data_IF_560253515040
#
_entry.id   IF_560253515040
#
_cell.length_a   1.000
_cell.length_b   1.000
_cell.length_c   1.000
_cell.angle_alpha   90.00
_cell.angle_beta   90.00
_cell.angle_gamma   90.00
#
_symmetry.space_group_name_H-M   'P 1'
#
loop_
_entity.id
_entity.type
_entity.pdbx_description
1 polymer ?
#
# COMPACT_ATOMS: atom_id res chain seq x y z
N UNK A 1 -8.06 11.20 8.11
CA UNK A 1 -9.25 11.82 6.92
C UNK A 1 -9.17 10.02 7.10
N UNK A 2 -10.42 9.58 6.94
CA UNK A 2 -10.88 7.80 6.87
C UNK A 2 -10.09 7.31 5.80
N UNK A 3 -9.12 6.27 5.69
CA UNK A 3 -8.49 5.46 5.00
C UNK A 3 -9.54 4.45 4.27
N UNK A 4 -9.43 4.51 3.20
CA UNK A 4 -10.76 3.72 2.56
C UNK A 4 -10.38 2.29 2.36
N UNK A 5 -8.73 2.21 1.65
CA UNK A 5 -8.29 1.13 1.08
C UNK A 5 -8.43 -0.27 2.46
N UNK A 6 -9.48 -0.54 2.81
CA UNK A 6 -9.94 -1.76 3.68
C UNK A 6 -9.45 -2.80 3.22
N UNK A 7 -9.58 -3.61 1.53
CA UNK A 7 -8.99 -4.11 1.47
C UNK A 7 -7.33 -4.66 1.11
N UNK A 8 -6.74 -3.70 1.38
CA UNK A 8 -5.30 -3.72 1.94
C UNK A 8 -5.02 -4.62 3.05
N UNK A 9 -5.56 -5.12 3.43
CA UNK A 9 -5.80 -5.81 4.69
C UNK A 9 -6.66 -6.85 4.57
N UNK A 10 -6.05 -8.73 4.24
CA UNK A 10 -6.59 -9.75 3.77
C UNK A 10 -7.50 -10.51 4.75
N UNK A 11 -7.27 -9.69 6.00
CA UNK A 11 -8.66 -10.27 6.72
C UNK A 11 -9.80 -9.38 6.84
N UNK A 12 -9.70 -8.18 6.41
CA UNK A 12 -10.79 -7.74 6.07
C UNK A 12 -11.65 -7.93 4.94
N UNK A 13 -10.33 -7.96 3.81
CA UNK A 13 -10.97 -8.21 2.54
C UNK A 13 -12.00 -9.82 2.41
N UNK A 14 -11.27 -10.89 3.52
CA UNK A 14 -11.78 -12.32 3.85
C UNK A 14 -13.34 -11.61 4.15
N UNK A 15 -13.23 -10.75 5.58
CA UNK A 15 -15.04 -10.49 6.04
C UNK A 15 -15.83 -9.74 4.97
N UNK A 16 -15.18 -9.06 4.09
CA UNK A 16 -16.01 -8.41 2.83
C UNK A 16 -16.60 -9.41 2.11
N UNK A 17 -15.71 -10.50 1.44
CA UNK A 17 -16.33 -11.59 0.76
C UNK A 17 -16.95 -12.55 1.03
N UNK A 18 -17.11 -12.86 2.48
CA UNK A 18 -17.95 -13.67 3.09
C UNK A 18 -19.27 -12.55 3.10
N UNK A 19 -19.42 -11.50 3.74
CA UNK A 19 -20.40 -11.00 3.77
C UNK A 19 -21.15 -10.90 2.31
N UNK A 20 -20.85 -10.51 1.43
CA UNK A 20 -21.19 -10.32 0.01
C UNK A 20 -21.60 -11.24 -0.46
N UNK A 21 -20.98 -12.63 -0.20
CA UNK A 21 -21.56 -14.36 -0.47
C UNK A 21 -22.75 -14.47 0.09
N UNK A 22 -22.66 -14.19 1.25
CA UNK A 22 -23.99 -14.27 2.22
C UNK A 22 -25.05 -13.82 1.89
N UNK A 23 -25.36 -12.43 1.36
CA UNK A 23 -25.99 -12.11 0.34
C UNK A 23 -26.06 -12.14 -0.44
N UNK A 24 -26.13 -12.94 -1.33
CA UNK A 24 -26.09 -13.90 -2.47
C UNK A 24 -26.34 -15.07 -2.08
N UNK A 25 -26.69 -15.60 -0.45
CA UNK A 25 -27.06 -16.98 -0.71
C UNK A 25 -25.61 -17.88 -1.17
N UNK A 26 -24.68 -17.50 -1.20
CA UNK A 26 -23.27 -18.67 -1.70
C UNK A 26 -23.01 -19.11 -0.38
N UNK A 27 -22.42 -20.25 -0.52
CA UNK A 27 -20.99 -20.55 0.63
C UNK A 27 -19.92 -19.71 0.60
N UNK A 28 -19.74 -19.06 2.33
CA UNK A 28 -19.15 -18.22 2.60
C UNK A 28 -17.64 -19.09 2.70
N UNK A 29 -17.14 -18.03 1.86
CA UNK A 29 -15.14 -18.59 1.64
C UNK A 29 -14.58 -17.66 1.74
N UNK A 30 -13.28 -17.75 2.47
CA UNK A 30 -11.68 -16.77 2.18
C UNK A 30 -11.58 -17.11 0.81
N UNK A 31 -11.16 -15.77 0.40
CA UNK A 31 -10.41 -15.38 -0.79
C UNK A 31 -9.18 -15.45 -0.64
N UNK A 32 -8.82 -15.65 0.17
CA UNK A 32 -7.24 -15.57 0.32
C UNK A 32 -7.30 -16.92 2.04
N UNK A 33 -6.00 -17.38 1.78
CA UNK A 33 -6.08 -18.44 3.05
C UNK A 33 -4.84 -17.81 4.47
N UNK A 34 -4.97 -18.91 5.53
CA UNK A 34 -3.73 -18.21 6.39
C UNK A 34 -2.61 -18.62 6.13
N UNK A 35 -2.73 -19.61 5.01
CA UNK A 35 -0.99 -20.08 4.50
C UNK A 35 -0.66 -18.65 3.92
N UNK A 36 -1.31 -18.23 2.85
CA UNK A 36 -1.06 -17.30 1.84
C UNK A 36 -0.63 -16.22 2.65
N UNK A 37 -1.46 -15.69 3.80
CA UNK A 37 -1.23 -14.69 4.48
C UNK A 37 0.21 -14.32 5.18
N UNK A 38 0.63 -15.64 5.84
CA UNK A 38 1.56 -15.95 6.53
C UNK A 38 3.08 -15.79 5.47
N UNK A 39 2.50 -16.50 4.62
CA UNK A 39 3.71 -16.33 3.48
C UNK A 39 3.70 -15.06 3.06
N UNK A 40 2.72 -14.01 2.97
CA UNK A 40 3.32 -12.84 2.56
C UNK A 40 3.59 -12.39 3.93
N UNK A 41 3.36 -12.03 5.13
CA UNK A 41 3.89 -11.94 6.53
C UNK A 41 5.91 -12.14 6.40
N UNK A 42 5.90 -13.44 6.29
CA UNK A 42 7.35 -13.60 6.08
C UNK A 42 8.11 -12.82 5.23
N UNK A 43 7.46 -13.07 4.03
CA UNK A 43 8.18 -11.96 2.64
C UNK A 43 8.52 -11.02 3.01
N UNK A 44 7.51 -10.23 4.11
CA UNK A 44 7.87 -8.43 4.50
C UNK A 44 8.96 -8.71 5.39
N UNK A 45 9.06 -9.70 6.20
CA UNK A 45 9.85 -9.49 7.41
C UNK A 45 11.36 -9.02 6.86
N UNK A 46 12.17 -8.73 6.01
CA UNK A 46 13.80 -8.27 5.63
C UNK A 46 13.12 -6.55 5.45
N UNK A 47 12.00 -5.90 5.21
CA UNK A 47 11.95 -4.71 5.36
C UNK A 47 10.40 -4.03 5.79
N UNK A 48 10.57 -4.69 7.08
CA UNK A 48 9.39 -4.13 7.76
C UNK A 48 9.53 -2.62 8.46
N UNK A 49 10.93 -2.56 8.74
CA UNK A 49 11.14 -1.41 9.32
C UNK A 49 11.69 -0.10 8.77
N UNK A 50 11.77 -0.46 7.27
CA UNK A 50 12.30 0.48 6.29
C UNK A 50 11.47 1.74 6.02
N UNK A 51 12.04 2.44 5.58
CA UNK A 51 11.47 3.84 5.40
C UNK A 51 10.93 4.38 4.06
N UNK A 52 9.71 5.06 3.94
CA UNK A 52 9.58 4.90 2.84
C UNK A 52 8.43 6.39 2.46
N UNK A 53 8.26 7.36 1.06
CA UNK A 53 7.37 8.23 0.98
C UNK A 53 6.48 7.47 0.15
N UNK A 54 5.19 7.95 0.11
CA UNK A 54 3.45 7.25 -0.88
C UNK A 54 2.98 8.51 -1.44
N UNK A 55 2.45 8.72 -2.38
CA UNK A 55 1.49 9.71 -2.92
C UNK A 55 1.10 9.96 -1.95
N UNK A 56 -0.21 9.06 -1.98
CA UNK A 56 -1.18 9.43 -0.59
C UNK A 56 -1.17 8.43 0.96
N UNK A 57 -2.22 8.98 1.66
CA UNK A 57 -2.01 8.07 2.65
C UNK A 57 -2.79 6.69 2.35
N UNK A 58 -2.15 5.34 1.90
CA UNK A 58 -2.98 4.57 1.57
C UNK A 58 -2.77 2.96 2.20
N UNK A 59 -1.59 3.39 2.90
CA UNK A 59 -1.15 2.12 3.44
C UNK A 59 -1.65 1.58 4.88
N UNK A 60 -2.65 2.55 5.56
CA UNK A 60 -3.16 2.07 6.66
C UNK A 60 -3.89 0.84 7.07
N UNK A 61 -4.28 0.04 6.43
CA UNK A 61 -4.86 -0.94 6.14
C UNK A 61 -3.67 -2.03 6.02
N UNK A 62 -3.05 -2.14 5.40
CA UNK A 62 -1.52 -3.17 5.04
C UNK A 62 -0.62 -3.05 6.18
N UNK A 63 -0.58 -1.87 6.60
CA UNK A 63 0.37 -1.57 8.08
C UNK A 63 0.05 -2.24 9.14
N UNK A 64 -1.47 -1.94 9.49
CA UNK A 64 -1.78 -2.81 10.56
C UNK A 64 -2.05 -4.58 10.11
N UNK A 65 -2.06 -4.86 9.06
CA UNK A 65 -1.86 -6.57 8.75
C UNK A 65 -0.77 -7.10 8.76
N UNK A 66 -0.05 -5.82 8.35
CA UNK A 66 1.57 -7.10 8.25
C UNK A 66 2.71 -6.21 9.57
N UNK A 67 2.08 -4.89 10.12
CA UNK A 67 3.29 -4.36 10.97
C UNK A 67 4.32 -3.87 10.49
N UNK A 68 4.71 -3.36 8.86
CA UNK A 68 5.29 -2.54 8.41
C UNK A 68 5.40 -1.64 8.61
N UNK A 69 6.90 -0.55 8.78
CA UNK A 69 6.65 0.46 8.98
C UNK A 69 5.52 1.58 8.52
N UNK A 70 5.53 3.03 9.27
CA UNK A 70 4.66 3.64 8.47
C UNK A 70 5.41 4.86 7.90
N UNK A 71 5.53 4.94 6.69
CA UNK A 71 6.14 6.21 6.08
C UNK A 71 5.56 7.56 5.94
N UNK A 72 5.85 8.27 4.94
CA UNK A 72 4.84 9.44 5.56
C UNK A 72 4.75 9.48 3.67
N UNK A 73 3.22 10.40 3.71
CA UNK A 73 2.48 10.43 2.79
C UNK A 73 2.90 12.33 2.26
N UNK A 74 2.72 12.32 0.73
CA UNK A 74 2.49 13.55 0.32
C UNK A 74 1.04 14.17 0.51
N UNK A 75 0.46 13.34 0.28
CA UNK A 75 -1.38 13.50 0.22
C UNK A 75 -2.27 12.91 1.71
N UNK A 76 -2.98 13.03 1.82
CA UNK A 76 -3.83 12.39 2.76
C UNK A 76 -4.60 11.36 2.06
N UNK A 77 -5.61 10.29 2.68
CA UNK A 77 -5.69 9.28 2.25
C UNK A 77 -7.04 9.53 1.37
N UNK A 78 -8.05 10.47 0.89
CA UNK A 78 -8.63 11.15 -0.14
C UNK A 78 -8.20 11.83 -0.94
N UNK A 79 -6.62 11.95 -1.41
CA UNK A 79 -6.22 12.21 -1.91
C UNK A 79 -5.85 13.94 -1.67
N UNK A 80 -6.72 14.71 -0.74
CA UNK A 80 -5.96 16.31 -0.30
C UNK A 80 -5.06 16.57 -0.15
N UNK A 81 -4.11 17.87 -0.71
CA UNK A 81 -2.74 18.13 -0.19
C UNK A 81 -2.89 18.40 0.90
N UNK A 82 -1.27 18.04 1.16
CA UNK A 82 -1.18 18.09 2.74
C UNK A 82 -0.63 20.21 2.77
N UNK A 83 -0.62 20.57 3.41
CA UNK A 83 0.30 21.84 4.00
C UNK A 83 1.64 22.27 3.79
N UNK A 84 2.14 23.14 3.63
CA UNK A 84 3.44 23.51 3.67
C UNK A 84 3.88 22.65 4.94
N UNK A 85 4.00 23.15 6.13
CA UNK A 85 4.02 22.29 7.52
C UNK A 85 4.67 21.19 7.00
N UNK A 86 3.75 20.24 6.44
CA UNK A 86 3.35 18.61 6.51
C UNK A 86 4.91 18.48 5.59
N UNK A 87 4.72 19.23 3.92
CA UNK A 87 5.61 18.70 3.37
C UNK A 87 7.24 19.82 3.58
N UNK A 88 7.44 20.27 4.93
CA UNK A 88 8.63 20.37 5.54
C UNK A 88 9.03 19.21 6.33
N UNK A 89 8.01 18.74 7.37
CA UNK A 89 8.22 17.53 7.57
C UNK A 89 8.29 16.51 7.07
N UNK A 90 7.65 16.12 6.08
CA UNK A 90 7.93 15.22 4.96
C UNK A 90 9.63 15.01 4.61
N UNK A 91 10.09 16.31 4.16
CA UNK A 91 11.32 16.27 3.74
C UNK A 91 12.72 16.18 4.78
N UNK A 92 11.99 16.86 6.03
CA UNK A 92 12.86 16.43 7.20
C UNK A 92 12.59 14.71 7.33
N UNK A 93 11.55 14.25 7.68
CA UNK A 93 11.64 13.05 7.55
C UNK A 93 12.38 11.95 6.71
N UNK A 94 12.48 12.15 5.72
CA UNK A 94 12.93 11.71 4.63
C UNK A 94 14.79 11.79 4.50
N UNK A 95 15.26 13.01 5.03
CA UNK A 95 16.58 13.01 5.63
C UNK A 95 17.20 12.52 6.54
N UNK A 96 16.45 12.24 7.76
CA UNK A 96 16.66 11.85 8.90
C UNK A 96 16.53 10.23 8.72
N UNK A 97 15.71 9.67 8.06
CA UNK A 97 14.58 8.28 8.39
C UNK A 97 15.72 7.15 6.81
N UNK A 98 16.29 6.87 5.99
CA UNK A 98 17.06 6.82 4.95
C UNK A 98 16.22 6.34 4.18
N UNK A 99 15.31 7.11 3.84
CA UNK A 99 13.88 6.71 2.51
C UNK A 99 14.77 6.18 1.57
N UNK A 100 13.97 5.21 1.25
CA UNK A 100 14.78 3.91 -0.39
C UNK A 100 14.04 4.87 -1.59
N UNK A 101 12.53 5.19 -1.81
CA UNK A 101 11.79 5.46 -2.62
C UNK A 101 10.28 6.61 -2.34
N UNK A 102 10.13 6.73 -3.43
CA UNK A 102 8.54 7.45 -3.31
C UNK A 102 7.73 6.81 -4.15
N UNK A 103 6.39 6.37 -3.70
CA UNK A 103 5.86 5.33 -3.97
C UNK A 103 4.71 6.10 -5.02
N UNK A 104 4.42 5.61 -6.06
CA UNK A 104 3.55 6.50 -7.11
C UNK A 104 2.44 5.07 -7.42
N UNK A 105 0.65 5.43 -7.44
CA UNK A 105 0.34 4.77 -8.42
C UNK A 105 0.12 5.18 -9.77
N UNK A 106 -0.64 3.61 -10.71
CA UNK A 106 -0.28 4.03 -12.19
C UNK A 106 -1.38 5.10 -12.71
N UNK A 107 -2.13 5.01 -11.81
CA UNK A 107 -3.87 5.86 -12.29
C UNK A 107 -3.56 7.58 -12.32
N UNK A 108 -2.72 7.79 -11.07
CA UNK A 108 -1.97 9.67 -11.05
C UNK A 108 -1.16 9.96 -11.79
N UNK A 109 -1.15 10.78 -12.80
CA UNK A 109 0.13 11.42 -12.92
C UNK A 109 0.79 12.44 -12.15
N UNK A 110 2.01 12.14 -11.43
CA UNK A 110 2.46 12.28 -10.42
C UNK A 110 3.29 13.54 -10.49
N UNK A 111 3.06 14.88 -10.28
CA UNK A 111 4.09 15.88 -10.46
C UNK A 111 4.45 16.32 -9.50
N UNK A 112 3.61 15.69 -8.04
CA UNK A 112 4.28 16.36 -6.74
C UNK A 112 4.78 15.20 -6.48
N UNK A 113 4.80 13.82 -6.75
CA UNK A 113 5.78 12.87 -6.30
C UNK A 113 7.12 12.73 -7.45
N UNK A 114 7.05 13.07 -8.36
CA UNK A 114 8.52 13.49 -8.94
C UNK A 114 8.97 14.73 -8.96
N UNK A 115 8.87 16.18 -8.39
CA UNK A 115 9.35 17.09 -7.41
C UNK A 115 9.61 16.77 -6.12
N UNK A 116 9.12 15.80 -5.48
CA UNK A 116 9.79 15.03 -4.24
C UNK A 116 10.62 14.60 -4.64
N UNK A 117 10.48 13.15 -5.49
CA UNK A 117 11.84 12.01 -5.76
C UNK A 117 12.67 12.88 -6.02
N UNK A 118 12.91 13.68 -7.55
CA UNK A 118 14.04 14.30 -7.62
C UNK A 118 14.81 15.18 -6.81
N UNK A 119 14.19 16.16 -5.99
CA UNK A 119 14.65 16.92 -4.76
C UNK A 119 15.12 16.16 -3.71
N UNK A 120 15.25 14.71 -3.73
CA UNK A 120 15.67 13.93 -2.59
C UNK A 120 16.62 13.01 -3.28
N UNK A 121 16.92 12.42 -4.61
CA UNK A 121 17.75 12.22 -5.08
C UNK A 121 16.84 10.77 -4.82
N UNK A 122 15.79 10.10 -4.81
CA UNK A 122 14.74 9.06 -4.97
C UNK A 122 14.39 8.58 -5.64
N UNK A 123 14.51 7.33 -5.46
CA UNK A 123 13.79 6.76 -7.44
C UNK A 123 12.36 6.43 -7.13
N UNK A 124 11.64 6.79 -8.06
CA UNK A 124 10.01 6.52 -8.02
C UNK A 124 9.54 5.07 -8.11
N UNK A 125 8.76 4.35 -7.65
CA UNK A 125 8.24 2.73 -7.49
C UNK A 125 6.72 2.87 -7.49
N UNK A 126 6.03 1.99 -8.47
CA UNK A 126 5.08 2.01 -8.78
C UNK A 126 4.44 1.01 -7.57
N UNK A 127 3.40 1.61 -6.70
CA UNK A 127 2.09 0.54 -5.91
C UNK A 127 0.80 0.92 -6.22
N UNK A 128 0.40 -0.14 -7.05
CA UNK A 128 -0.75 -0.30 -7.54
C UNK A 128 -1.48 -0.68 -6.58
N UNK A 129 -2.59 0.22 -5.59
CA UNK A 129 -3.36 -0.32 -4.61
C UNK A 129 -4.86 -0.25 -5.12
N UNK A 130 -4.80 0.01 -6.17
CA UNK A 130 -6.52 -0.09 -7.01
C UNK A 130 -6.35 -2.08 -7.82
N UNK A 131 -5.05 -2.48 -8.40
CA UNK A 131 -4.96 -4.07 -9.07
C UNK A 131 -5.48 -3.17 -10.17
N UNK A 132 -5.20 -2.28 -10.86
CA UNK A 132 -6.01 -1.63 -12.42
C UNK A 132 -5.74 -2.86 -13.54
N UNK A 133 -4.04 -3.66 -13.05
CA UNK A 133 -4.12 -4.87 -14.04
C UNK A 133 -4.65 -6.29 -13.55
N UNK A 134 -4.94 -6.52 -12.65
CA UNK A 134 -5.77 -7.53 -12.23
C UNK A 134 -6.65 -8.29 -12.90
N UNK A 135 -6.31 -9.57 -12.85
CA UNK A 135 -7.54 -10.36 -13.92
C UNK A 135 -8.61 -10.80 -13.08
N UNK A 136 -9.94 -10.72 -13.47
CA UNK A 136 -11.08 -11.32 -12.76
C UNK A 136 -10.56 -13.02 -12.83
N UNK A 137 -10.28 -13.25 -11.11
CA UNK A 137 -10.83 -14.94 -11.18
C UNK A 137 -10.74 -15.48 -9.47
N UNK A 138 -10.95 -16.53 -9.20
CA UNK A 138 -11.14 -17.06 -8.50
C UNK A 138 -9.88 -16.74 -7.25
N UNK A 139 -8.56 -16.91 -7.59
CA UNK A 139 -7.36 -16.45 -6.77
C UNK A 139 -7.32 -15.08 -7.09
N UNK A 140 -7.98 -13.80 -8.20
CA UNK A 140 -7.23 -12.86 -8.19
C UNK A 140 -7.24 -11.91 -7.05
N UNK A 141 -7.67 -12.08 -5.67
CA UNK A 141 -7.67 -11.17 -4.36
C UNK A 141 -6.34 -11.57 -4.14
N UNK A 142 -5.72 -13.14 -4.20
CA UNK A 142 -4.72 -13.79 -3.26
C UNK A 142 -3.23 -13.09 -4.48
N UNK A 143 -3.60 -13.50 -5.76
CA UNK A 143 -2.32 -12.42 -6.86
C UNK A 143 -2.57 -11.16 -6.50
N UNK A 144 -3.58 -10.19 -6.46
CA UNK A 144 -3.56 -9.37 -6.13
C UNK A 144 -2.40 -8.84 -4.96
N UNK A 145 -2.64 -8.96 -3.91
CA UNK A 145 -2.38 -8.73 -2.67
C UNK A 145 -0.36 -8.97 -2.88
N UNK A 146 -0.31 -10.48 -3.52
CA UNK A 146 0.77 -10.47 -3.45
C UNK A 146 1.80 -9.55 -4.80
N UNK A 147 0.96 -9.52 -5.54
CA UNK A 147 1.65 -8.47 -6.80
C UNK A 147 2.28 -7.15 -5.89
N UNK A 148 1.14 -6.60 -5.00
CA UNK A 148 1.06 -5.77 -4.19
C UNK A 148 2.74 -5.34 -3.35
N UNK A 149 2.17 -6.93 -2.86
CA UNK A 149 3.36 -6.79 -1.77
C UNK A 149 4.84 -7.10 -2.30
N UNK A 150 5.23 -7.61 -3.45
CA UNK A 150 5.99 -7.33 -4.41
C UNK A 150 6.52 -6.15 -4.69
N UNK A 151 5.28 -5.28 -5.49
CA UNK A 151 5.70 -3.90 -5.38
C UNK A 151 6.02 -3.25 -4.10
N UNK A 152 5.85 -3.53 -3.03
CA UNK A 152 6.07 -2.56 -2.09
C UNK A 152 8.05 -2.76 -1.92
N UNK A 153 8.09 -3.92 -1.50
CA UNK A 153 9.39 -4.74 -1.53
C UNK A 153 10.31 -4.13 -2.40
N UNK A 154 9.86 -3.98 -3.89
CA UNK A 154 10.98 -3.12 -4.92
C UNK A 154 11.35 -1.64 -4.64
N UNK A 155 10.76 -1.12 -3.54
CA UNK A 155 11.58 0.11 -3.31
C UNK A 155 12.49 -0.04 -2.02
N UNK A 156 12.71 -1.61 -1.76
CA UNK A 156 13.84 -1.56 -0.63
C UNK A 156 15.48 -2.49 -1.33
N UNK A 157 15.13 -3.01 -2.78
CA UNK A 157 15.74 -3.67 -3.22
C UNK A 157 16.90 -2.63 -4.22
#
# INVERSE_FOLDING_TARGET
SLDPHVWLNPYNANAIARAIQGVFGFSQQDIITEIQILAIEENLASVMELSYISHHDMLGHFIKAFKVSKGRSLREANGARKGAKSQYVLRKFARENDVKCVFVEPQYGDKDAFVIASSLALPLRTLDAQGANQQLSETGYAEFIQTFTAQFKACFS
#
